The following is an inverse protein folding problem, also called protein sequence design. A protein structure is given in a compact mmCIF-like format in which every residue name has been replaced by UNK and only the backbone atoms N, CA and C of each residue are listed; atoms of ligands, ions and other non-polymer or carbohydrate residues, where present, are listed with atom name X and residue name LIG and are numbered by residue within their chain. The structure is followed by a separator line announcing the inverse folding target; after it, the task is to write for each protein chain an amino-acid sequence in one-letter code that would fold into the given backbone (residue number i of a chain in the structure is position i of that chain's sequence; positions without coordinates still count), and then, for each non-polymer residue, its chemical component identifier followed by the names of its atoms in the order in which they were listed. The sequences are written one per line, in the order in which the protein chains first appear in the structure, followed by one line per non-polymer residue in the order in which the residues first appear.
data_IF_874848900453
#
_entry.id   IF_874848900453
#
_cell.length_a   1.000
_cell.length_b   1.000
_cell.length_c   1.000
_cell.angle_alpha   90.00
_cell.angle_beta   90.00
_cell.angle_gamma   90.00
#
_symmetry.space_group_name_H-M   'P 1'
#
loop_
_entity.id
_entity.type
_entity.pdbx_description
1 polymer ?
#
# COMPACT_ATOMS: atom_id res chain seq x y z
N UNK A 1 -22.47 65.65 -47.88
CA UNK A 1 -21.47 64.16 -48.08
C UNK A 1 -21.71 63.66 -46.44
N UNK A 2 -22.67 63.84 -45.64
CA UNK A 2 -22.42 63.29 -43.68
C UNK A 2 -23.89 62.28 -43.43
N UNK A 3 -24.86 62.14 -44.11
CA UNK A 3 -26.08 61.42 -44.17
C UNK A 3 -25.85 60.03 -44.25
N UNK A 4 -24.56 59.26 -44.65
CA UNK A 4 -24.58 58.11 -45.26
C UNK A 4 -23.60 57.23 -43.89
N UNK A 5 -22.81 57.97 -43.08
CA UNK A 5 -21.77 58.10 -42.10
C UNK A 5 -22.97 57.51 -40.81
N UNK A 6 -23.83 57.85 -40.80
CA UNK A 6 -24.74 57.80 -39.38
C UNK A 6 -25.74 56.84 -39.28
N UNK A 7 -26.16 56.27 -40.58
CA UNK A 7 -26.67 54.92 -40.53
C UNK A 7 -25.89 53.62 -40.57
N UNK A 8 -24.80 53.67 -41.39
CA UNK A 8 -23.59 52.73 -40.73
C UNK A 8 -23.20 52.28 -39.43
N UNK A 9 -23.36 53.54 -38.13
CA UNK A 9 -22.30 53.85 -37.29
C UNK A 9 -23.47 53.00 -36.21
N UNK A 10 -24.85 53.00 -36.49
CA UNK A 10 -25.79 52.45 -35.36
C UNK A 10 -25.69 50.61 -35.29
N UNK A 11 -25.53 49.98 -36.32
CA UNK A 11 -24.97 48.70 -36.29
C UNK A 11 -23.62 48.16 -35.85
N UNK A 12 -22.57 48.93 -35.97
CA UNK A 12 -21.54 48.92 -35.60
C UNK A 12 -21.38 49.08 -33.67
N UNK A 13 -21.63 49.74 -33.58
CA UNK A 13 -22.13 50.14 -32.64
C UNK A 13 -22.97 49.04 -31.28
N UNK A 14 -23.74 48.68 -31.82
CA UNK A 14 -24.66 47.47 -30.84
C UNK A 14 -23.71 46.48 -31.09
N UNK A 15 -22.68 45.97 -32.50
CA UNK A 15 -21.88 45.04 -32.17
C UNK A 15 -21.00 45.07 -31.14
N UNK A 16 -20.76 46.30 -31.15
CA UNK A 16 -19.32 46.33 -29.97
C UNK A 16 -19.54 46.02 -28.89
N UNK A 17 -21.51 46.58 -28.33
CA UNK A 17 -21.73 46.38 -27.18
C UNK A 17 -21.99 44.85 -26.83
N UNK A 18 -22.56 44.14 -28.03
CA UNK A 18 -23.10 43.05 -27.85
C UNK A 18 -21.43 42.05 -27.84
N UNK A 19 -20.25 42.35 -27.85
CA UNK A 19 -19.27 41.78 -27.99
C UNK A 19 -18.74 41.97 -26.59
N UNK A 20 -18.55 43.17 -26.18
CA UNK A 20 -18.49 43.20 -24.70
C UNK A 20 -19.02 42.79 -23.77
N UNK A 21 -20.39 42.76 -23.83
CA UNK A 21 -21.30 41.72 -22.91
C UNK A 21 -21.21 40.20 -23.12
N UNK A 22 -21.49 39.68 -24.09
CA UNK A 22 -20.58 38.38 -24.33
C UNK A 22 -19.01 38.17 -23.46
N UNK A 23 -18.04 39.00 -23.64
CA UNK A 23 -16.69 39.16 -22.49
C UNK A 23 -17.21 39.28 -21.34
N UNK A 24 -17.68 40.04 -20.97
CA UNK A 24 -18.44 40.40 -18.99
C UNK A 24 -18.79 39.41 -19.13
N UNK A 25 -19.70 38.32 -19.61
CA UNK A 25 -20.84 37.56 -19.40
C UNK A 25 -19.42 36.23 -19.41
N UNK A 26 -19.07 35.64 -20.33
CA UNK A 26 -17.72 34.85 -20.04
C UNK A 26 -16.50 35.20 -18.69
N UNK A 27 -16.19 36.19 -18.37
CA UNK A 27 -15.36 36.50 -17.81
C UNK A 27 -15.86 35.93 -16.05
N UNK A 28 -17.18 36.77 -16.35
CA UNK A 28 -17.89 36.40 -14.82
C UNK A 28 -18.27 35.08 -14.36
N UNK A 29 -18.50 34.30 -15.88
CA UNK A 29 -18.55 32.74 -15.47
C UNK A 29 -17.50 31.97 -15.39
N UNK A 30 -16.68 32.50 -16.06
CA UNK A 30 -15.01 31.62 -15.37
C UNK A 30 -14.46 32.28 -14.61
N UNK A 31 -14.54 33.17 -13.73
CA UNK A 31 -14.28 33.47 -12.18
C UNK A 31 -15.21 33.10 -11.30
N UNK A 32 -16.48 32.57 -11.38
CA UNK A 32 -17.27 31.71 -10.63
C UNK A 32 -17.26 30.59 -10.46
N UNK A 33 -17.04 29.72 -11.75
CA UNK A 33 -16.39 28.10 -12.15
C UNK A 33 -14.96 28.14 -11.27
N UNK A 34 -14.13 29.08 -11.43
CA UNK A 34 -12.69 28.67 -11.10
C UNK A 34 -12.89 28.92 -9.46
N UNK A 35 -13.66 29.30 -8.94
CA UNK A 35 -13.52 28.99 -7.50
C UNK A 35 -13.95 27.85 -6.94
N UNK A 36 -15.03 27.32 -7.67
CA UNK A 36 -15.48 25.74 -7.60
C UNK A 36 -14.21 24.95 -7.68
N UNK A 37 -13.96 24.71 -8.70
CA UNK A 37 -12.46 24.20 -9.18
C UNK A 37 -11.37 23.94 -8.29
N UNK A 38 -10.93 25.21 -7.73
CA UNK A 38 -10.23 25.48 -6.78
C UNK A 38 -10.22 24.78 -5.19
N UNK A 39 -11.66 24.93 -5.27
CA UNK A 39 -12.02 24.06 -3.53
C UNK A 39 -12.03 22.30 -3.78
N UNK A 40 -12.20 22.22 -5.02
CA UNK A 40 -12.53 20.77 -5.34
C UNK A 40 -11.01 20.32 -4.80
N UNK A 41 -10.34 20.87 -5.44
CA UNK A 41 -8.93 20.58 -5.67
C UNK A 41 -8.50 20.46 -4.29
N UNK A 42 -8.21 21.77 -3.61
CA UNK A 42 -7.98 21.48 -2.24
C UNK A 42 -8.30 20.78 -0.94
N UNK A 43 -9.66 20.02 -1.40
CA UNK A 43 -10.45 19.61 -0.90
C UNK A 43 -9.49 17.97 -1.05
N UNK A 44 -9.68 17.30 -2.42
CA UNK A 44 -8.60 16.53 -3.26
C UNK A 44 -7.68 16.19 -2.13
N UNK A 45 -6.70 17.45 -2.46
CA UNK A 45 -5.21 17.14 -2.12
C UNK A 45 -5.48 17.30 -0.38
N UNK A 46 -6.12 18.13 0.19
CA UNK A 46 -6.08 17.65 1.42
C UNK A 46 -6.30 16.54 2.48
N UNK A 47 -7.65 15.36 1.37
CA UNK A 47 -7.73 14.25 1.62
C UNK A 47 -6.59 13.16 1.45
N UNK A 48 -5.98 13.43 0.24
CA UNK A 48 -5.10 12.43 -0.39
C UNK A 48 -3.58 12.76 0.79
N UNK A 49 -3.32 14.04 1.09
CA UNK A 49 -2.49 13.72 1.98
C UNK A 49 -2.61 13.77 3.60
N UNK A 50 -3.94 13.64 3.79
CA UNK A 50 -4.03 12.75 5.28
C UNK A 50 -4.71 11.36 5.07
N UNK A 51 -4.87 11.16 3.92
CA UNK A 51 -4.70 9.56 3.35
C UNK A 51 -3.19 9.24 3.53
N UNK A 52 -2.61 9.88 3.13
CA UNK A 52 -0.74 9.31 3.10
C UNK A 52 -0.12 8.87 4.11
N UNK A 53 -0.79 10.48 5.43
CA UNK A 53 -0.25 10.44 6.44
C UNK A 53 -0.80 8.91 7.21
N UNK A 54 -1.99 9.00 7.14
CA UNK A 54 -2.75 7.78 7.78
C UNK A 54 -1.66 6.30 7.58
N UNK A 55 -1.79 6.31 6.31
CA UNK A 55 -1.42 4.99 5.79
C UNK A 55 0.56 4.47 5.86
N UNK A 56 1.14 5.66 6.30
CA UNK A 56 2.52 5.97 7.09
C UNK A 56 2.61 5.13 8.02
N UNK A 57 1.27 5.78 8.87
CA UNK A 57 1.22 5.26 10.67
C UNK A 57 1.00 4.07 10.77
N UNK A 58 0.30 3.50 9.91
CA UNK A 58 -0.46 1.67 9.59
C UNK A 58 0.43 1.29 9.26
N UNK A 59 1.52 1.88 8.27
CA UNK A 59 2.76 0.77 7.69
C UNK A 59 3.84 0.78 8.85
N UNK A 60 4.23 2.30 10.00
CA UNK A 60 5.29 2.05 10.36
C UNK A 60 4.78 1.13 11.84
N UNK A 61 2.99 1.16 12.79
CA UNK A 61 2.75 0.32 13.44
C UNK A 61 2.68 -1.00 13.10
N UNK A 62 2.37 -1.36 12.09
CA UNK A 62 2.49 -2.75 11.61
C UNK A 62 3.73 -3.50 11.22
N UNK A 63 4.96 -2.69 10.98
CA UNK A 63 6.36 -2.97 11.09
C UNK A 63 7.02 -3.42 12.69
N UNK A 64 6.40 -2.07 13.75
CA UNK A 64 6.37 -2.21 15.02
C UNK A 64 6.04 -3.33 15.94
N UNK A 65 4.93 -3.76 15.30
CA UNK A 65 4.47 -4.92 16.03
C UNK A 65 5.12 -6.41 15.84
N UNK A 66 5.18 -5.84 14.55
CA UNK A 66 5.91 -7.46 13.97
C UNK A 66 7.26 -7.94 14.34
N UNK A 67 7.98 -7.00 14.15
CA UNK A 67 9.28 -6.18 14.64
C UNK A 67 9.63 -6.81 16.43
N UNK A 68 8.47 -6.38 17.35
CA UNK A 68 8.31 -6.88 18.29
C UNK A 68 7.78 -8.17 18.75
N UNK A 69 6.78 -8.50 17.60
CA UNK A 69 6.82 -10.23 17.89
C UNK A 69 8.00 -11.22 17.15
N UNK A 70 8.74 -10.50 16.31
CA UNK A 70 9.71 -11.41 16.08
C UNK A 70 11.43 -11.40 17.34
N UNK A 71 10.73 -10.72 17.81
CA UNK A 71 11.99 -10.46 19.06
C UNK A 71 11.32 -11.29 19.85
N UNK A 72 10.59 -11.54 20.71
CA UNK A 72 9.75 -12.15 21.31
C UNK A 72 9.66 -13.48 21.47
N UNK A 73 9.52 -13.89 19.77
CA UNK A 73 9.75 -15.22 19.60
C UNK A 73 10.72 -16.21 19.50
N UNK A 74 12.14 -14.96 18.78
CA UNK A 74 13.55 -15.43 18.51
C UNK A 74 14.17 -15.47 20.21
N UNK A 75 13.53 -14.65 21.55
CA UNK A 75 13.99 -14.58 22.80
C UNK A 75 13.28 -16.67 23.29
N UNK A 76 11.92 -16.75 22.92
CA UNK A 76 11.59 -17.73 23.43
C UNK A 76 11.94 -18.88 22.92
N UNK A 77 12.51 -18.79 21.50
CA UNK A 77 13.10 -19.75 20.80
C UNK A 77 14.45 -20.45 21.56
N UNK A 78 15.26 -19.22 21.38
CA UNK A 78 16.46 -19.10 22.54
C UNK A 78 16.46 -20.13 24.14
N UNK A 79 15.45 -19.30 24.67
CA UNK A 79 14.97 -20.18 25.89
C UNK A 79 14.87 -21.28 25.85
N UNK A 80 13.58 -21.89 25.21
CA UNK A 80 13.60 -23.14 24.75
C UNK A 80 14.57 -24.17 24.19
N UNK A 81 15.43 -23.50 23.49
CA UNK A 81 16.63 -24.11 22.99
C UNK A 81 17.41 -24.66 24.16
N UNK A 82 17.98 -23.26 24.82
CA UNK A 82 18.68 -23.80 26.18
C UNK A 82 18.09 -24.28 27.44
N UNK A 83 16.72 -24.66 27.26
CA UNK A 83 16.42 -25.87 28.20
C UNK A 83 16.16 -26.99 27.84
N UNK A 84 15.88 -26.86 26.47
CA UNK A 84 16.18 -28.47 25.67
C UNK A 84 17.36 -29.04 25.95
N UNK A 85 18.62 -28.15 25.66
CA UNK A 85 19.85 -28.42 25.89
C UNK A 85 20.15 -28.80 26.78
N UNK A 86 19.64 -28.31 28.06
CA UNK A 86 20.82 -28.38 29.35
C UNK A 86 19.24 -28.99 30.71
N UNK A 87 18.73 -29.94 30.26
CA UNK A 87 17.38 -30.43 30.67
C UNK A 87 18.19 -32.29 30.60
N UNK A 88 18.20 -32.72 31.92
CA UNK A 88 18.68 -33.93 32.10
C UNK A 88 18.41 -34.92 30.77
N UNK A 89 19.40 -35.35 30.63
CA UNK A 89 19.23 -36.40 29.01
C UNK A 89 19.03 -36.03 28.08
N UNK A 90 19.66 -34.55 28.07
CA UNK A 90 19.87 -34.09 26.63
C UNK A 90 20.31 -34.50 25.79
N UNK A 91 21.69 -35.19 26.07
CA UNK A 91 22.41 -36.01 25.44
C UNK A 91 22.93 -37.07 25.60
N UNK A 92 21.41 -37.86 25.83
CA UNK A 92 21.36 -39.37 26.07
C UNK A 92 21.16 -39.88 24.32
N UNK A 93 21.70 -40.95 24.21
CA UNK A 93 21.60 -41.38 22.93
C UNK A 93 20.25 -41.68 22.53
N UNK A 94 19.81 -41.60 21.27
CA UNK A 94 18.39 -41.86 21.24
C UNK A 94 18.62 -43.23 20.40
N UNK A 95 17.69 -44.00 20.34
CA UNK A 95 18.06 -45.39 19.98
C UNK A 95 17.17 -45.21 18.83
N UNK A 96 18.38 -46.02 17.95
CA UNK A 96 18.22 -45.89 16.91
C UNK A 96 17.30 -45.92 15.87
N UNK A 97 16.47 -46.95 16.44
CA UNK A 97 15.26 -47.55 15.72
C UNK A 97 13.53 -45.71 16.18
N UNK A 98 13.71 -45.31 17.16
CA UNK A 98 12.73 -44.37 17.15
C UNK A 98 13.82 -42.70 16.58
N UNK A 99 14.62 -42.89 16.43
CA UNK A 99 15.44 -41.59 15.33
C UNK A 99 15.33 -42.04 13.87
N UNK A 100 15.28 -42.96 13.12
CA UNK A 100 14.57 -43.32 12.03
C UNK A 100 13.33 -43.53 11.80
N UNK A 101 12.36 -43.69 12.85
CA UNK A 101 10.99 -43.67 12.80
C UNK A 101 10.72 -41.94 12.88
N UNK A 102 11.41 -41.34 13.30
CA UNK A 102 11.06 -39.70 13.54
C UNK A 102 11.50 -39.05 12.31
N UNK A 103 12.90 -39.37 11.38
CA UNK A 103 12.76 -38.75 10.13
C UNK A 103 12.12 -39.47 9.69
N UNK A 104 11.03 -40.78 8.78
CA UNK A 104 9.89 -41.18 8.77
C UNK A 104 8.96 -40.12 8.69
N UNK A 105 9.03 -40.46 9.29
CA UNK A 105 8.01 -39.18 9.85
C UNK A 105 7.80 -37.60 9.58
N UNK A 106 9.11 -37.17 9.40
CA UNK A 106 9.32 -36.08 9.00
C UNK A 106 9.07 -35.90 7.36
N UNK A 107 9.70 -36.82 6.62
CA UNK A 107 9.30 -37.18 5.49
C UNK A 107 8.21 -37.35 4.74
N UNK A 108 7.30 -37.72 5.55
CA UNK A 108 6.06 -37.44 5.14
C UNK A 108 5.26 -35.90 4.71
N UNK A 109 6.24 -35.10 5.48
CA UNK A 109 5.79 -33.55 5.63
C UNK A 109 6.24 -32.95 4.44
N UNK A 110 5.48 -32.13 3.52
CA UNK A 110 5.76 -31.17 2.24
C UNK A 110 7.02 -30.84 2.62
N UNK A 111 7.83 -29.86 3.60
CA UNK A 111 8.20 -28.61 3.80
C UNK A 111 9.99 -29.97 3.93
N UNK A 112 9.84 -31.28 4.06
CA UNK A 112 11.23 -32.14 4.19
C UNK A 112 11.36 -33.13 3.25
N UNK A 113 10.17 -32.89 2.30
CA UNK A 113 10.15 -34.02 0.74
C UNK A 113 11.19 -33.77 -0.30
N UNK A 114 12.21 -32.46 -0.16
CA UNK A 114 13.37 -32.39 -0.86
C UNK A 114 14.77 -32.71 -0.15
N UNK A 115 14.96 -32.69 1.54
CA UNK A 115 15.95 -33.23 2.02
C UNK A 115 16.85 -34.36 1.48
N UNK A 116 18.07 -34.24 1.56
CA UNK A 116 18.68 -35.23 0.53
C UNK A 116 18.20 -36.56 1.96
N UNK A 117 17.98 -36.44 2.58
CA UNK A 117 17.87 -37.86 3.82
C UNK A 117 16.68 -38.47 4.06
N UNK A 118 15.63 -37.41 2.74
CA UNK A 118 14.18 -38.03 2.85
C UNK A 118 14.14 -38.85 0.84
N UNK A 119 14.67 -38.06 0.20
CA UNK A 119 15.05 -38.94 -0.98
C UNK A 119 15.68 -40.18 -0.84
N UNK A 120 16.35 -40.58 0.08
CA UNK A 120 17.03 -41.95 0.13
C UNK A 120 15.96 -43.04 0.60
N UNK A 121 15.37 -42.45 1.34
CA UNK A 121 13.82 -42.78 2.42
C UNK A 121 12.69 -43.63 1.15
N UNK A 122 11.82 -42.26 -0.16
CA UNK A 122 11.36 -42.51 -0.80
C UNK A 122 11.39 -44.21 -1.95
N UNK A 123 12.38 -44.44 -2.03
CA UNK A 123 12.64 -45.43 -3.04
C UNK A 123 12.44 -47.30 -2.23
N UNK A 124 12.03 -47.37 -1.37
CA UNK A 124 11.52 -48.40 -0.39
C UNK A 124 10.01 -48.46 -0.70
N UNK A 125 9.25 -49.07 -1.96
CA UNK A 125 7.78 -49.39 -1.93
C UNK A 125 8.22 -50.64 -2.60
#
# INVERSE_FOLDING_TARGET
MTWLATLLRKPIAWAIVAALLALGIWWLVSTLLGGATAKTEARLGKNTAQAAIQSGNDAVNTIGTQMAGEAATDALTRENAHDIRNAPGANAPVDPAAHAAGIRSLCKRAAYRERPECLQHATAR
#
